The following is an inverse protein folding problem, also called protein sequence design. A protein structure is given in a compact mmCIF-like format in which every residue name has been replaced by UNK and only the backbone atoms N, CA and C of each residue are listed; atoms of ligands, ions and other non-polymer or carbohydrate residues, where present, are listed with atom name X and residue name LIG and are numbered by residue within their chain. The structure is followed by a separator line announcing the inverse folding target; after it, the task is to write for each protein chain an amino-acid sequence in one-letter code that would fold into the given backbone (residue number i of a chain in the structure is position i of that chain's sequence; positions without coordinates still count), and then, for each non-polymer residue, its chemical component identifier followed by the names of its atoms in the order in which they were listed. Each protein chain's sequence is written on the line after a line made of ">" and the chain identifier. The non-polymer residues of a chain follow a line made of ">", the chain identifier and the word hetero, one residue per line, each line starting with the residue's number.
data_IF_697030257335
#
_entry.id   IF_697030257335
#
_cell.length_a   1.000
_cell.length_b   1.000
_cell.length_c   1.000
_cell.angle_alpha   90.00
_cell.angle_beta   90.00
_cell.angle_gamma   90.00
#
_symmetry.space_group_name_H-M   'P 1'
#
loop_
_entity.id
_entity.type
_entity.pdbx_description
1 polymer ?
#
# COMPACT_ATOMS: atom_id res chain seq x y z
N UNK A 1 40.96 -3.21 -9.82
CA UNK A 1 39.89 -2.89 -8.00
C UNK A 1 39.42 -1.89 -8.50
N UNK A 2 37.91 -2.25 -8.62
CA UNK A 2 36.92 -0.99 -8.57
C UNK A 2 35.61 -2.55 -7.88
N UNK A 3 35.12 -2.32 -6.78
CA UNK A 3 33.96 -2.04 -6.52
C UNK A 3 32.90 -1.53 -6.41
N UNK A 4 31.81 -1.47 -7.37
CA UNK A 4 30.53 -0.35 -7.60
C UNK A 4 29.92 -0.84 -6.66
N UNK A 5 29.70 -0.30 -5.13
CA UNK A 5 28.88 -0.49 -4.24
C UNK A 5 27.18 -0.45 -5.44
N UNK A 6 26.31 -1.14 -5.80
CA UNK A 6 25.41 -1.18 -6.15
C UNK A 6 24.22 -0.82 -5.11
N UNK A 7 24.27 0.66 -5.27
CA UNK A 7 22.99 1.33 -4.34
C UNK A 7 21.80 0.73 -4.79
N UNK A 8 21.33 0.07 -4.08
CA UNK A 8 19.83 -0.29 -4.10
C UNK A 8 18.64 0.67 -4.42
N UNK A 9 18.60 0.77 -5.29
CA UNK A 9 17.54 1.72 -6.03
C UNK A 9 16.11 1.49 -5.20
N UNK A 10 15.01 2.36 -4.61
CA UNK A 10 13.63 1.77 -4.10
C UNK A 10 12.95 1.41 -5.35
N UNK A 11 12.26 0.26 -5.41
CA UNK A 11 11.48 -0.28 -6.20
C UNK A 11 10.78 0.65 -7.07
N UNK A 12 10.88 1.23 -8.19
CA UNK A 12 10.43 1.81 -8.86
C UNK A 12 9.35 1.11 -10.27
N UNK A 13 8.27 0.93 -9.72
CA UNK A 13 6.81 -0.08 -10.77
C UNK A 13 5.81 0.39 -10.03
N UNK A 14 4.63 0.36 -11.11
CA UNK A 14 3.22 0.43 -10.46
C UNK A 14 2.78 -0.92 -10.15
N UNK A 15 3.46 -1.99 -9.84
CA UNK A 15 2.86 -2.98 -9.46
C UNK A 15 3.51 -3.53 -7.95
N UNK A 16 4.09 -2.88 -7.33
CA UNK A 16 3.95 -3.23 -5.70
C UNK A 16 2.91 -3.09 -5.24
N UNK A 17 2.14 -4.66 -5.26
CA UNK A 17 1.30 -4.73 -4.34
C UNK A 17 1.47 -5.26 -3.02
N UNK A 18 1.46 -4.80 -2.43
CA UNK A 18 2.31 -4.87 -0.64
C UNK A 18 2.24 -6.28 -0.40
N UNK A 19 2.88 -7.32 -0.59
CA UNK A 19 2.69 -8.44 0.06
C UNK A 19 3.14 -8.54 1.37
N UNK A 20 2.71 -8.96 2.11
CA UNK A 20 3.19 -9.23 3.77
C UNK A 20 4.60 -10.29 3.12
N UNK A 21 5.78 -9.93 3.55
CA UNK A 21 6.82 -11.12 3.49
C UNK A 21 6.62 -11.95 4.76
N UNK A 22 7.31 -13.13 4.24
CA UNK A 22 7.21 -14.14 5.36
C UNK A 22 7.77 -13.70 7.16
N UNK A 23 8.08 -12.67 6.93
CA UNK A 23 8.18 -11.82 8.53
C UNK A 23 7.13 -10.98 9.18
N UNK A 24 6.26 -10.71 8.19
CA UNK A 24 5.04 -9.51 8.55
C UNK A 24 3.85 -10.68 8.91
N UNK A 25 4.17 -11.97 9.06
CA UNK A 25 3.06 -13.22 9.12
C UNK A 25 2.89 -13.71 10.24
N UNK A 26 2.44 -13.73 11.52
CA UNK A 26 2.70 -14.71 12.54
C UNK A 26 2.79 -15.80 12.07
N UNK A 27 3.79 -16.95 12.57
CA UNK A 27 3.84 -18.39 12.26
C UNK A 27 2.92 -18.92 12.84
N UNK A 28 2.51 -18.52 14.03
CA UNK A 28 1.14 -19.51 14.28
C UNK A 28 -0.18 -19.42 14.26
N UNK A 29 -0.25 -18.41 13.73
CA UNK A 29 -1.92 -17.97 13.15
C UNK A 29 -2.32 -17.97 11.89
N UNK A 30 -0.78 -17.60 10.90
CA UNK A 30 -1.29 -17.12 9.59
C UNK A 30 -1.28 -15.46 8.97
N UNK A 31 -1.80 -14.77 10.02
CA UNK A 31 -2.34 -13.69 9.91
C UNK A 31 -1.05 -12.56 10.14
N UNK A 32 -1.33 -11.68 8.92
CA UNK A 32 -0.52 -10.59 9.16
C UNK A 32 -0.38 -9.92 10.46
N UNK A 33 0.60 -9.89 10.85
CA UNK A 33 0.73 -9.08 12.62
C UNK A 33 0.58 -7.70 12.00
N UNK A 34 -0.35 -7.02 12.66
CA UNK A 34 -0.81 -5.65 12.83
C UNK A 34 0.17 -4.79 13.34
N UNK A 35 1.48 -5.21 13.57
CA UNK A 35 2.37 -4.20 13.85
C UNK A 35 3.73 -4.38 12.70
N UNK A 36 4.04 -5.67 12.37
CA UNK A 36 5.23 -5.35 11.42
C UNK A 36 5.02 -4.26 9.90
N UNK A 37 3.33 -3.95 10.10
CA UNK A 37 3.45 -3.54 8.66
C UNK A 37 3.34 -1.81 8.76
N UNK A 38 3.26 -1.59 10.22
CA UNK A 38 3.20 -0.16 10.29
C UNK A 38 4.38 0.10 10.74
N UNK A 39 5.14 -0.45 11.11
CA UNK A 39 6.53 -0.13 11.80
C UNK A 39 7.26 0.25 10.40
N UNK A 40 7.42 0.27 9.57
CA UNK A 40 8.05 0.69 8.06
C UNK A 40 8.13 2.33 8.22
N UNK A 41 6.70 2.74 8.98
CA UNK A 41 6.70 4.42 8.31
C UNK A 41 7.99 4.75 9.71
N UNK A 42 8.39 6.02 9.43
CA UNK A 42 8.57 6.97 10.30
C UNK A 42 7.50 8.21 10.99
N UNK A 43 7.05 7.31 11.99
CA UNK A 43 5.60 7.96 12.91
C UNK A 43 6.59 9.97 13.42
N UNK A 44 5.70 10.36 13.16
CA UNK A 44 6.40 11.50 13.72
C UNK A 44 5.01 12.16 15.11
N UNK A 45 5.58 12.12 15.79
CA UNK A 45 4.61 12.19 17.64
C UNK A 45 3.23 12.91 17.49
N UNK A 46 3.27 14.25 16.47
CA UNK A 46 2.08 15.04 16.38
C UNK A 46 2.22 15.68 15.10
N UNK A 47 1.14 15.87 14.52
CA UNK A 47 0.70 16.70 13.72
C UNK A 47 -0.78 16.24 13.01
N UNK A 48 -0.61 16.59 11.83
CA UNK A 48 -2.38 17.23 11.62
C UNK A 48 -2.69 15.92 10.37
N UNK A 49 -4.12 15.05 10.22
CA UNK A 49 -4.04 14.19 9.43
C UNK A 49 -4.54 14.99 8.73
N UNK A 50 -4.52 14.35 7.36
CA UNK A 50 -4.82 15.11 6.27
C UNK A 50 -5.88 14.44 5.92
N UNK A 51 -5.81 13.23 6.06
CA UNK A 51 -7.07 12.43 5.60
C UNK A 51 -8.55 12.75 6.25
N UNK A 52 -9.60 11.97 6.14
CA UNK A 52 -10.56 12.50 6.42
C UNK A 52 -11.23 13.11 7.90
N UNK A 53 -10.33 12.49 9.20
CA UNK A 53 -10.58 12.78 10.47
C UNK A 53 -10.30 14.03 10.85
N UNK A 54 -9.31 14.71 9.64
CA UNK A 54 -8.49 16.14 10.20
C UNK A 54 -8.54 16.32 11.65
N UNK A 55 -8.03 15.82 12.38
CA UNK A 55 -7.39 15.72 13.64
C UNK A 55 -5.72 16.55 13.79
N UNK A 56 -5.42 17.43 14.83
CA UNK A 56 -4.54 17.91 14.94
C UNK A 56 -3.97 17.17 16.30
N UNK A 57 -2.75 17.39 16.37
CA UNK A 57 -1.99 16.69 17.91
C UNK A 57 -2.20 15.34 17.84
N UNK A 58 -2.03 14.84 16.50
CA UNK A 58 -1.89 13.49 16.65
C UNK A 58 -0.58 12.55 16.45
N UNK A 59 -0.46 11.64 16.37
CA UNK A 59 0.86 10.67 15.89
C UNK A 59 0.35 10.37 14.26
N UNK A 60 1.63 10.98 13.40
CA UNK A 60 1.10 10.57 12.11
C UNK A 60 2.25 10.32 11.00
N UNK A 61 1.94 9.42 9.93
CA UNK A 61 3.29 9.42 8.93
C UNK A 61 3.73 10.02 7.90
N UNK A 62 3.95 10.25 6.99
CA UNK A 62 4.09 10.82 5.99
C UNK A 62 3.84 9.62 4.63
N UNK A 63 2.70 9.69 3.81
CA UNK A 63 2.33 8.37 3.31
C UNK A 63 2.61 8.69 1.76
N UNK A 64 2.77 10.07 1.13
CA UNK A 64 3.39 10.35 -0.48
C UNK A 64 3.23 11.71 -0.63
N UNK A 65 3.85 12.57 -1.92
CA UNK A 65 3.57 13.50 -2.47
C UNK A 65 1.90 13.72 -2.64
N UNK A 66 1.69 14.62 -2.62
CA UNK A 66 0.48 15.09 -3.17
C UNK A 66 0.09 16.10 -3.86
N UNK A 67 -0.36 16.45 -5.50
CA UNK A 67 -0.47 17.15 -6.01
C UNK A 67 -1.81 17.92 -6.02
N UNK A 68 -1.78 19.44 -5.61
CA UNK A 68 -3.40 20.33 -5.76
C UNK A 68 -3.20 21.19 -6.60
N UNK A 69 -3.76 21.68 -7.73
CA UNK A 69 -4.02 22.86 -8.48
C UNK A 69 -2.44 23.51 -8.90
N UNK A 70 -1.49 22.63 -9.28
CA UNK A 70 0.12 22.55 -9.30
C UNK A 70 1.05 22.77 -8.08
N UNK A 71 0.16 22.62 -7.33
CA UNK A 71 0.98 22.78 -5.95
C UNK A 71 1.41 21.22 -5.45
N UNK A 72 2.81 21.36 -4.78
CA UNK A 72 3.34 20.34 -4.46
C UNK A 72 3.24 20.16 -2.76
N UNK A 73 2.35 18.91 -1.55
CA UNK A 73 2.88 18.93 -0.38
C UNK A 73 2.97 17.52 -0.10
N UNK A 74 3.80 17.52 1.48
CA UNK A 74 3.85 16.02 1.97
C UNK A 74 2.85 15.41 2.40
N UNK A 75 1.94 14.87 2.00
CA UNK A 75 0.49 14.22 2.54
C UNK A 75 0.72 13.55 4.03
N UNK A 76 0.55 13.73 5.46
CA UNK A 76 0.66 12.84 6.02
C UNK A 76 -1.14 12.13 6.84
N UNK A 77 -1.31 11.37 7.42
CA UNK A 77 -2.22 10.30 8.03
C UNK A 77 -2.01 9.89 9.46
N UNK A 78 -2.67 9.89 9.93
CA UNK A 78 -3.05 9.04 11.26
C UNK A 78 -3.18 7.81 11.20
N UNK A 79 -2.86 6.72 12.07
CA UNK A 79 -2.56 5.27 12.04
C UNK A 79 -4.12 4.47 11.74
N UNK A 80 -5.37 5.40 12.30
CA UNK A 80 -6.44 5.22 11.93
C UNK A 80 -6.93 5.30 10.59
N UNK A 81 -6.92 6.10 9.73
CA UNK A 81 -7.07 6.67 8.67
C UNK A 81 -6.31 6.35 7.92
N UNK A 82 -5.10 5.94 7.93
CA UNK A 82 -3.90 4.89 6.85
C UNK A 82 -4.72 3.63 7.03
N UNK A 83 -5.68 2.74 7.90
CA UNK A 83 -5.79 1.61 7.92
C UNK A 83 -6.69 1.58 6.95
N UNK A 84 -8.06 2.45 7.16
CA UNK A 84 -8.94 2.89 6.17
C UNK A 84 -8.55 3.05 4.46
N UNK A 85 -7.82 3.78 4.73
CA UNK A 85 -7.12 4.08 3.02
C UNK A 85 -6.74 2.74 2.39
N UNK A 86 -5.97 1.94 3.37
CA UNK A 86 -5.00 0.56 2.74
C UNK A 86 -5.92 -0.11 2.25
N UNK A 87 -7.24 -0.53 3.25
CA UNK A 87 -8.38 -1.33 2.81
C UNK A 87 -9.32 -1.11 1.79
N UNK A 88 -9.66 0.92 1.46
CA UNK A 88 -10.11 1.19 0.06
C UNK A 88 -9.17 0.82 -0.82
N UNK A 89 -7.89 0.75 -0.79
CA UNK A 89 -7.15 0.40 -1.53
C UNK A 89 -7.43 -1.36 -2.38
N UNK A 90 -6.67 -1.80 -1.03
CA UNK A 90 -6.86 -3.43 -1.21
C UNK A 90 -8.40 -3.42 -1.97
N UNK A 91 -9.34 -2.84 -1.93
CA UNK A 91 -10.92 -3.26 -2.36
C UNK A 91 -10.73 -2.76 -3.86
N UNK A 92 -10.16 -1.72 -4.05
CA UNK A 92 -10.26 -1.71 -5.47
C UNK A 92 -9.17 -2.17 -5.97
N UNK A 93 -7.87 -2.31 -5.95
CA UNK A 93 -7.22 -3.61 -6.49
C UNK A 93 -8.07 -5.20 -6.66
N UNK A 94 -8.53 -5.66 -5.62
CA UNK A 94 -9.17 -6.81 -5.45
C UNK A 94 -10.40 -7.01 -6.88
N UNK A 95 -11.37 -5.29 -7.05
CA UNK A 95 -11.90 -5.36 -8.11
C UNK A 95 -11.25 -5.25 -9.39
N UNK A 96 -10.06 -4.52 -9.83
CA UNK A 96 -9.76 -4.95 -10.77
C UNK A 96 -9.15 -5.75 -11.02
N UNK A 97 -8.43 -6.91 -10.44
CA UNK A 97 -7.96 -8.14 -10.94
C UNK A 97 -9.12 -9.09 -11.06
N UNK A 98 -10.38 -9.10 -10.65
CA UNK A 98 -11.57 -9.63 -10.64
C UNK A 98 -12.17 -9.68 -12.93
N UNK A 99 -11.61 -8.15 -12.71
CA UNK A 99 -12.20 -7.71 -14.10
C UNK A 99 -11.02 -8.19 -15.37
N UNK A 100 -10.04 -8.42 -14.84
CA UNK A 100 -8.90 -9.16 -15.64
C UNK A 100 -9.09 -10.17 -15.76
N UNK A 101 -9.43 -11.38 -14.93
CA UNK A 101 -9.87 -12.77 -15.25
C UNK A 101 -10.80 -13.27 -16.20
N UNK A 102 -10.55 -13.53 -16.98
CA UNK A 102 -11.14 -13.56 -18.77
C UNK A 102 -12.55 -14.57 -18.17
N UNK A 103 -13.70 -13.95 -18.56
CA UNK A 103 -14.83 -14.59 -19.48
C UNK A 103 -14.28 -15.45 -20.89
N UNK A 104 -12.94 -16.43 -20.11
CA UNK A 104 -13.13 -17.23 -21.23
C UNK A 104 -13.74 -18.98 -21.31
N UNK A 105 -15.08 -18.35 -21.05
CA UNK A 105 -16.37 -20.09 -20.71
C UNK A 105 -16.70 -20.34 -22.44
N UNK A 106 -16.62 -19.91 -23.31
CA UNK A 106 -17.28 -20.34 -24.49
C UNK A 106 -15.65 -21.28 -25.72
N UNK A 107 -15.72 -22.42 -24.96
CA UNK A 107 -14.96 -23.51 -25.53
C UNK A 107 -16.38 -23.71 -26.59
N UNK A 108 -15.78 -23.46 -28.04
CA UNK A 108 -16.64 -23.98 -29.11
C UNK A 108 -16.70 -25.57 -29.17
N UNK A 109 -18.10 -26.50 -29.27
CA UNK A 109 -18.11 -27.65 -29.62
C UNK A 109 -17.67 -27.60 -30.78
N UNK A 110 -16.84 -29.52 -31.06
CA UNK A 110 -16.47 -29.00 -32.57
C UNK A 110 -17.77 -29.78 -32.99
N UNK A 111 -18.29 -29.73 -34.65
CA UNK A 111 -19.42 -30.64 -35.06
C UNK A 111 -18.97 -32.20 -35.81
N UNK A 112 -19.83 -33.18 -35.33
CA UNK A 112 -19.41 -34.39 -35.80
C UNK A 112 -19.75 -34.80 -36.95
#
# INVERSE_FOLDING_TARGET
>A
MGRHAVRAAPPSGPDVVFRPTRRDIDPVTGEPTAYTLWDRHEWQARGECWLWCGRDDVEVTWIGPVRSSGMHAALYACRACLYELDQRVLETNMRQDADVLPMNGRVARPPV
#
